data_IF_044220510832
#
_entry.id   IF_044220510832
#
_cell.length_a   1.000
_cell.length_b   1.000
_cell.length_c   1.000
_cell.angle_alpha   90.00
_cell.angle_beta   90.00
_cell.angle_gamma   90.00
#
_symmetry.space_group_name_H-M   'P 1'
#
loop_
_entity.id
_entity.type
_entity.pdbx_description
1 polymer ?
#
# COMPACT_ATOMS: atom_id res chain seq x y z
N UNK A 1 9.88 -18.73 12.38
CA UNK A 1 9.66 -17.37 11.43
C UNK A 1 7.44 -17.31 11.50
N UNK A 2 7.43 -16.05 11.71
CA UNK A 2 6.22 -15.57 11.27
C UNK A 2 5.36 -15.66 10.09
N UNK A 3 4.58 -16.14 9.38
CA UNK A 3 3.73 -16.48 8.42
C UNK A 3 3.17 -15.08 8.32
N UNK A 4 3.48 -14.26 7.42
CA UNK A 4 2.54 -12.97 7.16
C UNK A 4 1.65 -12.98 6.76
N UNK A 5 1.43 -14.86 5.57
CA UNK A 5 0.65 -14.27 4.49
C UNK A 5 -0.87 -14.64 5.06
N UNK A 6 -0.89 -15.22 6.32
CA UNK A 6 -1.96 -15.59 7.10
C UNK A 6 -2.66 -14.85 7.78
N UNK A 7 -2.04 -13.06 7.56
CA UNK A 7 -2.43 -12.00 8.23
C UNK A 7 -3.43 -11.14 7.47
N UNK A 8 -4.40 -10.67 8.18
CA UNK A 8 -5.39 -9.33 6.76
C UNK A 8 -4.20 -8.40 6.70
N UNK A 9 -4.41 -7.67 5.72
CA UNK A 9 -4.25 -6.62 5.51
C UNK A 9 -3.84 -5.58 6.79
N UNK A 10 -5.51 -5.66 7.25
CA UNK A 10 -5.02 -4.69 8.48
C UNK A 10 -4.53 -5.42 9.44
N UNK A 11 -4.48 -6.30 10.13
CA UNK A 11 -3.38 -7.17 10.98
C UNK A 11 -2.17 -6.55 10.23
N UNK A 12 -1.98 -6.60 9.14
CA UNK A 12 -0.78 -5.95 8.64
C UNK A 12 0.00 -4.78 9.29
N UNK A 13 -0.63 -3.73 8.46
CA UNK A 13 -0.68 -2.24 8.54
C UNK A 13 -0.43 -2.27 10.23
N UNK A 14 -1.19 -2.87 11.38
CA UNK A 14 -1.02 -2.51 12.65
C UNK A 14 -0.03 -3.16 13.36
N UNK A 15 0.64 -4.23 12.29
CA UNK A 15 1.82 -5.07 12.91
C UNK A 15 3.02 -3.78 12.76
N UNK A 16 3.06 -3.13 11.31
CA UNK A 16 4.02 -1.86 10.83
C UNK A 16 3.60 -1.00 11.75
N UNK A 17 2.34 -0.91 12.32
CA UNK A 17 2.49 0.58 12.93
C UNK A 17 3.53 0.28 14.47
N UNK A 18 3.38 -0.94 15.00
CA UNK A 18 4.49 -1.55 15.72
C UNK A 18 5.70 -1.40 15.33
N UNK A 19 6.28 -0.74 14.35
CA UNK A 19 7.41 -1.33 13.31
C UNK A 19 8.07 -2.64 13.46
N UNK A 20 7.35 -3.26 13.03
CA UNK A 20 7.47 -4.42 12.04
C UNK A 20 7.42 -4.33 10.66
N UNK A 21 8.72 -4.33 10.37
CA UNK A 21 8.86 -4.01 8.51
C UNK A 21 8.58 -5.04 7.45
N UNK A 22 8.86 -6.13 8.11
CA UNK A 22 8.49 -7.24 7.39
C UNK A 22 6.78 -7.53 7.03
N UNK A 23 5.88 -6.75 7.92
CA UNK A 23 4.75 -6.74 7.91
C UNK A 23 4.36 -5.69 6.65
N UNK A 24 4.43 -4.81 6.66
CA UNK A 24 5.16 -3.82 5.60
C UNK A 24 5.47 -4.68 3.97
N UNK A 25 6.57 -5.58 4.46
CA UNK A 25 6.78 -5.81 3.21
C UNK A 25 5.51 -6.67 2.56
N UNK A 26 5.40 -7.40 3.49
CA UNK A 26 4.14 -8.87 3.04
C UNK A 26 3.15 -7.79 2.32
N UNK A 27 2.64 -6.41 2.74
CA UNK A 27 1.64 -5.60 2.29
C UNK A 27 2.07 -5.06 0.35
N UNK A 28 3.31 -4.57 0.43
CA UNK A 28 3.95 -4.50 -0.67
C UNK A 28 3.90 -5.69 -1.91
N UNK A 29 4.18 -6.66 -1.29
CA UNK A 29 4.23 -8.37 -1.95
C UNK A 29 2.69 -8.13 -2.52
N UNK A 30 1.60 -8.00 -1.94
CA UNK A 30 0.14 -8.20 -2.19
C UNK A 30 -0.08 -6.69 -3.32
N UNK A 31 0.30 -5.93 -2.71
CA UNK A 31 -0.13 -5.20 -4.14
C UNK A 31 0.35 -4.25 -4.94
N UNK A 32 1.50 -4.89 -5.14
CA UNK A 32 2.97 -4.07 -5.77
C UNK A 32 1.99 -4.46 -7.37
N UNK A 33 1.49 -5.70 -7.70
CA UNK A 33 1.11 -5.55 -9.40
C UNK A 33 0.02 -5.10 -9.80
N UNK A 34 -0.56 -4.96 -8.07
CA UNK A 34 -2.58 -4.45 -8.70
C UNK A 34 -2.62 -2.92 -8.35
N UNK A 35 -1.40 -2.71 -7.53
CA UNK A 35 -1.72 -0.56 -7.81
C UNK A 35 -1.14 -0.41 -8.96
N UNK A 36 -0.38 -1.18 -9.59
CA UNK A 36 0.59 -0.62 -11.13
C UNK A 36 -0.23 -1.01 -11.87
N UNK A 37 -1.36 -1.88 -12.09
CA UNK A 37 -2.47 -1.85 -13.08
C UNK A 37 -3.69 -0.80 -12.49
N UNK A 38 -3.79 -0.71 -11.52
CA UNK A 38 -4.60 0.41 -11.16
C UNK A 38 -4.66 1.71 -11.75
N UNK A 39 -2.77 1.72 -11.21
CA UNK A 39 -2.06 3.35 -12.10
C UNK A 39 -1.88 3.73 -13.53
N UNK A 40 -1.71 2.38 -14.15
CA UNK A 40 -1.90 2.43 -15.66
C UNK A 40 -2.93 2.84 -16.13
N UNK A 41 -4.59 2.71 -15.56
CA UNK A 41 -5.65 2.98 -15.62
C UNK A 41 -5.86 4.64 -15.94
N UNK A 42 -5.09 5.36 -15.00
CA UNK A 42 -4.91 6.74 -15.15
C UNK A 42 -3.66 7.17 -16.08
N UNK A 43 -2.31 6.73 -15.59
CA UNK A 43 -1.60 7.09 -16.58
C UNK A 43 -1.43 6.71 -18.47
N UNK A 44 -2.00 5.43 -18.33
CA UNK A 44 -1.98 5.12 -19.84
C UNK A 44 0.09 4.51 -20.41
N UNK A 45 0.45 4.75 -19.26
CA UNK A 45 2.11 4.91 -19.23
C UNK A 45 2.78 3.62 -18.50
N UNK A 46 2.93 2.55 -18.14
CA UNK A 46 3.63 1.62 -17.03
C UNK A 46 4.84 2.35 -16.72
N UNK A 47 5.89 2.50 -17.57
CA UNK A 47 6.66 2.99 -16.41
C UNK A 47 6.46 4.35 -15.26
N UNK A 48 5.18 5.02 -15.66
CA UNK A 48 5.03 5.84 -14.78
C UNK A 48 4.17 5.72 -14.07
N UNK A 49 3.56 4.26 -14.43
CA UNK A 49 2.25 4.06 -13.20
C UNK A 49 2.86 3.13 -12.19
N UNK A 50 4.24 2.70 -12.67
CA UNK A 50 5.43 2.17 -11.49
C UNK A 50 5.92 3.12 -10.62
N UNK A 51 6.08 4.49 -11.38
CA UNK A 51 7.09 5.19 -10.52
C UNK A 51 6.06 5.68 -9.27
N UNK A 52 4.63 6.31 -9.92
CA UNK A 52 3.75 6.62 -8.47
C UNK A 52 3.34 4.73 -7.97
N UNK A 53 3.48 3.78 -8.43
CA UNK A 53 3.23 2.85 -6.82
C UNK A 53 4.08 2.82 -6.19
N UNK A 54 5.55 3.04 -6.45
CA UNK A 54 6.85 3.41 -5.59
C UNK A 54 6.07 4.52 -4.72
N UNK A 55 5.92 5.99 -5.01
CA UNK A 55 5.44 6.80 -4.44
C UNK A 55 4.56 6.65 -3.54
N UNK A 56 3.48 5.65 -3.56
CA UNK A 56 2.21 5.35 -3.21
C UNK A 56 3.11 4.55 -1.96
N UNK A 57 3.79 3.71 -2.00
CA UNK A 57 4.07 3.09 -0.91
C UNK A 57 5.12 3.48 0.45
N UNK A 58 6.14 4.80 -0.69
CA UNK A 58 6.62 5.73 0.15
C UNK A 58 5.57 6.69 1.45
N UNK A 59 4.57 6.89 0.61
CA UNK A 59 3.38 7.10 1.47
C UNK A 59 2.76 6.34 2.27
N UNK A 60 2.66 5.57 2.20
CA UNK A 60 2.55 4.17 3.16
C UNK A 60 2.92 3.63 4.22
N UNK A 61 4.28 3.93 3.92
CA UNK A 61 5.31 3.86 4.84
C UNK A 61 5.53 4.95 5.70
N UNK A 62 5.50 6.05 5.37
CA UNK A 62 5.23 7.24 6.30
C UNK A 62 4.16 7.81 6.72
N UNK A 63 2.71 7.05 6.44
CA UNK A 63 1.24 7.32 6.81
C UNK A 63 0.78 6.64 7.75
N UNK A 64 1.68 5.44 8.14
CA UNK A 64 1.25 4.34 8.89
C UNK A 64 0.40 4.28 10.04
N UNK A 65 0.85 5.40 10.73
CA UNK A 65 0.46 5.95 12.12
C UNK A 65 -1.49 6.66 11.53
N UNK A 66 -1.68 6.85 10.72
CA UNK A 66 -3.09 7.53 10.22
C UNK A 66 -3.93 6.81 9.78
N UNK A 67 -3.77 5.20 9.15
CA UNK A 67 -4.81 4.22 9.65
C UNK A 67 -5.08 3.94 10.73
N UNK A 68 -6.74 4.16 10.61
CA UNK A 68 -7.92 3.54 11.94
C UNK A 68 -8.30 1.99 11.00
N UNK A 69 -8.60 1.59 11.79
CA UNK A 69 -9.47 0.26 11.52
C UNK A 69 -10.44 0.16 11.87
N UNK A 70 -11.48 1.47 12.01
CA UNK A 70 -12.45 1.54 11.47
C UNK A 70 -12.66 1.35 9.91
N UNK A 71 -11.87 2.14 8.67
CA UNK A 71 -11.72 1.77 7.57
C UNK A 71 -10.72 0.10 7.08
N UNK A 72 -11.51 -0.19 6.21
CA UNK A 72 -10.98 -1.72 5.27
C UNK A 72 -9.47 -1.21 4.52
N UNK A 73 -8.47 -1.64 5.11
CA UNK A 73 -6.82 -1.37 4.72
C UNK A 73 -6.75 -0.71 3.37
N UNK A 74 -7.67 -1.96 1.88
CA UNK A 74 -7.37 -1.44 0.89
C UNK A 74 -7.90 -0.04 0.55
N UNK A 75 -9.48 0.13 1.17
CA UNK A 75 -9.96 1.71 0.81
C UNK A 75 -8.89 3.10 1.08
N UNK A 76 -7.98 2.83 2.31
CA UNK A 76 -7.23 3.77 2.52
C UNK A 76 -6.23 3.87 2.10
N UNK A 77 -5.26 2.37 1.65
CA UNK A 77 -4.22 2.40 0.39
C UNK A 77 -5.10 3.06 -1.21
N UNK A 78 -5.99 2.72 -1.99
CA UNK A 78 -6.38 3.07 -3.08
C UNK A 78 -5.94 4.57 -3.00
N UNK A 79 -7.08 5.30 -1.75
CA UNK A 79 -7.22 7.05 -1.85
C UNK A 79 -5.70 7.31 -1.74
N UNK A 80 -4.75 6.49 -0.88
CA UNK A 80 -3.21 7.71 -1.11
C UNK A 80 -2.47 7.07 -2.54
N UNK A 81 -3.40 6.03 -2.99
CA UNK A 81 -2.46 5.57 -4.97
C UNK A 81 -3.59 6.84 -5.80
N UNK A 82 -4.54 7.43 -5.85
CA UNK A 82 -5.42 7.87 -6.43
C UNK A 82 -4.72 9.40 -5.98
N UNK A 83 -4.38 9.86 -4.81
CA UNK A 83 -4.01 11.20 -4.38
C UNK A 83 -2.71 11.44 -5.31
N UNK A 84 -1.58 10.34 -4.93
CA UNK A 84 -0.37 10.56 -5.58
C UNK A 84 -0.84 10.44 -7.26
N UNK A 85 -1.84 10.17 -7.86
CA UNK A 85 -1.82 10.19 -9.53
C UNK A 85 -2.42 11.28 -9.53
N UNK A 86 -3.15 12.29 -8.68
CA UNK A 86 -3.58 13.64 -8.94
C UNK A 86 -2.43 14.39 -8.57
N UNK A 87 -1.58 14.46 -8.28
CA UNK A 87 -0.59 15.96 -8.17
C UNK A 87 0.93 15.79 -9.45
#
# INVERSE_FOLDING_TARGET
>A
MPEYRKYTDEELILMFQSDDVEAFNEIVFRYKNKVVNFLYRYTGDRDEAEDLAQDTFVKVFRSKHLYKEIAKFSTWFYTIAVNTAKT
#
